data_IF_562296024137
#
_entry.id   IF_562296024137
#
_cell.length_a   1.000
_cell.length_b   1.000
_cell.length_c   1.000
_cell.angle_alpha   90.00
_cell.angle_beta   90.00
_cell.angle_gamma   90.00
#
_symmetry.space_group_name_H-M   'P 1'
#
loop_
_entity.id
_entity.type
_entity.pdbx_description
1 polymer ?
#
# COMPACT_ATOMS: atom_id res chain seq x y z
N UNK A 1 -13.67 44.44 -14.05
CA UNK A 1 -15.00 44.88 -14.77
C UNK A 1 -15.97 44.06 -15.24
N UNK A 2 -16.93 43.51 -14.09
CA UNK A 2 -18.38 44.19 -14.91
C UNK A 2 -18.47 43.72 -16.31
N UNK A 3 -19.79 42.84 -16.04
CA UNK A 3 -21.10 42.19 -14.90
C UNK A 3 -22.25 41.31 -16.11
N UNK A 4 -22.63 40.28 -16.00
CA UNK A 4 -23.99 39.62 -16.61
C UNK A 4 -24.14 38.49 -15.83
N UNK A 5 -25.39 39.39 -14.57
CA UNK A 5 -26.75 39.33 -14.36
C UNK A 5 -27.49 38.10 -13.96
N UNK A 6 -27.92 37.87 -12.67
CA UNK A 6 -28.83 36.99 -12.43
C UNK A 6 -30.53 36.74 -13.52
N UNK A 7 -30.81 35.54 -13.43
CA UNK A 7 -32.08 35.34 -12.64
C UNK A 7 -33.15 34.14 -13.33
N UNK A 8 -33.05 32.88 -13.08
CA UNK A 8 -34.00 32.23 -12.76
C UNK A 8 -34.50 31.14 -12.04
N UNK A 9 -34.60 31.02 -10.88
CA UNK A 9 -35.27 30.53 -9.84
C UNK A 9 -35.71 28.86 -10.53
N UNK A 10 -35.29 28.47 -9.22
CA UNK A 10 -36.83 26.39 -9.58
C UNK A 10 -35.62 25.67 -8.99
N UNK A 11 -36.43 25.13 -7.49
CA UNK A 11 -36.19 23.91 -7.03
C UNK A 11 -36.40 22.88 -7.90
N UNK A 12 -35.34 21.82 -7.90
CA UNK A 12 -35.92 20.13 -7.40
C UNK A 12 -35.45 19.31 -8.58
N UNK A 13 -34.35 18.77 -8.79
CA UNK A 13 -34.40 17.18 -9.13
C UNK A 13 -32.83 16.92 -9.30
N UNK A 14 -32.52 16.02 -7.94
CA UNK A 14 -30.89 15.60 -8.08
C UNK A 14 -31.33 14.24 -8.92
N UNK A 15 -30.55 14.03 -9.45
CA UNK A 15 -30.00 12.53 -9.74
C UNK A 15 -28.74 13.26 -10.78
N UNK A 16 -27.70 11.61 -10.13
CA UNK A 16 -27.68 10.34 -10.08
C UNK A 16 -26.16 10.20 -9.80
N UNK A 17 -26.07 9.49 -8.59
CA UNK A 17 -24.95 8.33 -8.08
C UNK A 17 -23.71 8.11 -8.63
N UNK A 18 -22.78 8.91 -8.30
CA UNK A 18 -21.28 8.43 -8.29
C UNK A 18 -21.22 8.06 -7.09
N UNK A 19 -21.62 6.70 -6.54
CA UNK A 19 -21.01 6.73 -4.91
C UNK A 19 -20.08 5.58 -5.29
N UNK A 20 -18.83 6.52 -5.11
CA UNK A 20 -17.54 6.19 -5.11
C UNK A 20 -16.82 6.82 -3.84
N UNK A 21 -17.21 6.14 -2.47
CA UNK A 21 -17.27 5.67 -1.05
C UNK A 21 -15.54 5.03 -1.23
N UNK A 22 -14.71 5.56 -2.06
CA UNK A 22 -13.23 4.91 -1.38
C UNK A 22 -13.06 5.96 -0.18
N UNK A 23 -13.49 5.86 0.67
CA UNK A 23 -12.77 5.60 2.01
C UNK A 23 -11.75 4.13 1.70
N UNK A 24 -10.96 4.20 1.53
CA UNK A 24 -10.00 3.44 1.70
C UNK A 24 -10.03 3.09 3.68
N UNK A 25 -10.84 2.25 3.49
CA UNK A 25 -10.63 1.54 5.16
C UNK A 25 -9.45 0.84 5.00
N UNK A 26 -8.81 1.35 5.04
CA UNK A 26 -7.41 1.02 5.58
C UNK A 26 -7.68 0.01 6.91
N UNK A 27 -8.20 -0.93 6.40
CA UNK A 27 -8.79 -2.03 8.12
C UNK A 27 -6.96 -1.31 8.66
N UNK A 28 -6.99 -0.98 9.53
CA UNK A 28 -5.98 -2.19 10.80
C UNK A 28 -5.10 -3.47 9.86
N UNK A 29 -3.76 -3.60 9.46
CA UNK A 29 -3.25 -4.79 9.14
C UNK A 29 -3.27 -4.89 10.61
N UNK A 30 -3.45 -5.16 12.10
CA UNK A 30 -3.70 -6.01 13.04
C UNK A 30 -2.45 -7.20 12.21
N UNK A 31 -1.18 -7.06 12.76
CA UNK A 31 -0.17 -7.98 12.22
C UNK A 31 -0.54 -9.36 11.96
N UNK A 32 -0.58 -9.58 10.74
CA UNK A 32 -1.65 -10.46 9.91
C UNK A 32 -0.64 -11.90 11.18
N UNK A 33 -1.90 -12.63 11.44
CA UNK A 33 -1.18 -14.15 12.67
C UNK A 33 -0.17 -14.73 11.36
N UNK A 34 0.61 -14.77 12.08
CA UNK A 34 1.97 -15.46 11.12
C UNK A 34 2.85 -14.85 10.19
N UNK A 35 2.72 -13.28 10.14
CA UNK A 35 3.62 -12.51 9.59
C UNK A 35 3.80 -11.40 10.45
N UNK A 36 5.52 -12.15 11.02
CA UNK A 36 6.39 -11.35 11.73
C UNK A 36 7.42 -10.55 11.49
N UNK A 37 7.55 -10.65 10.60
CA UNK A 37 8.57 -9.18 10.02
C UNK A 37 7.72 -7.84 9.57
N UNK A 38 6.51 -8.49 9.53
CA UNK A 38 5.47 -7.20 8.68
C UNK A 38 5.64 -6.98 7.38
N UNK A 39 6.39 -7.30 6.54
CA UNK A 39 6.35 -7.41 5.11
C UNK A 39 5.24 -7.33 4.27
N UNK A 40 3.83 -7.76 5.19
CA UNK A 40 2.70 -8.25 4.07
C UNK A 40 2.81 -9.27 3.75
N UNK A 41 3.42 -10.61 4.01
CA UNK A 41 3.26 -11.70 2.88
C UNK A 41 3.90 -12.98 4.30
N UNK A 42 3.27 -14.27 3.78
CA UNK A 42 4.11 -15.02 5.24
C UNK A 42 4.89 -16.11 4.36
N UNK A 43 6.06 -16.33 4.82
CA UNK A 43 7.32 -16.70 4.04
C UNK A 43 8.00 -17.24 5.20
N UNK A 44 8.83 -18.07 4.50
CA UNK A 44 10.14 -19.07 5.11
C UNK A 44 10.70 -17.83 6.65
N UNK A 45 10.61 -16.34 6.50
CA UNK A 45 11.49 -15.46 7.54
C UNK A 45 10.56 -15.95 8.44
N UNK A 46 9.39 -15.39 8.52
CA UNK A 46 8.39 -15.56 9.45
C UNK A 46 8.80 -16.97 10.40
N UNK A 47 7.84 -18.32 9.38
CA UNK A 47 8.18 -19.40 10.12
C UNK A 47 9.61 -19.65 10.91
N UNK A 48 10.79 -18.73 10.32
CA UNK A 48 12.39 -18.74 10.93
C UNK A 48 11.89 -18.28 12.02
N UNK A 49 11.18 -16.68 12.17
CA UNK A 49 11.11 -16.63 13.91
C UNK A 49 10.22 -16.84 14.86
N UNK A 50 9.17 -17.73 14.04
CA UNK A 50 8.48 -18.19 14.98
C UNK A 50 8.93 -19.54 15.66
N UNK A 51 10.30 -20.52 15.09
CA UNK A 51 10.63 -21.54 15.56
C UNK A 51 11.72 -20.63 16.26
N UNK A 52 12.31 -20.01 16.12
CA UNK A 52 13.53 -19.61 16.73
C UNK A 52 12.71 -18.72 18.18
N UNK A 53 11.52 -18.59 18.79
CA UNK A 53 10.76 -17.76 19.82
C UNK A 53 9.82 -19.04 20.26
N UNK A 54 10.03 -20.73 19.97
CA UNK A 54 9.56 -21.35 20.43
C UNK A 54 9.63 -21.31 22.02
N UNK A 55 8.90 -22.42 22.92
CA UNK A 55 8.58 -22.26 24.04
C UNK A 55 8.99 -20.86 25.25
N UNK A 56 8.44 -20.05 24.27
CA UNK A 56 8.32 -18.51 25.22
C UNK A 56 6.84 -18.00 25.40
N UNK A 57 7.13 -17.33 26.06
CA UNK A 57 5.59 -17.15 26.19
C UNK A 57 5.25 -15.70 25.28
N UNK A 58 3.84 -16.02 24.75
CA UNK A 58 3.92 -14.91 23.41
C UNK A 58 3.22 -13.94 24.09
N UNK A 59 3.89 -12.17 23.74
CA UNK A 59 4.02 -10.96 23.86
C UNK A 59 2.66 -10.64 24.33
N UNK A 60 1.29 -11.17 24.15
CA UNK A 60 0.08 -10.41 23.85
C UNK A 60 -0.43 -11.65 23.22
N UNK A 61 -2.31 -11.54 23.21
CA UNK A 61 -3.06 -12.01 22.59
C UNK A 61 -3.05 -12.24 21.10
N UNK A 62 -2.37 -11.09 20.40
CA UNK A 62 -2.20 -10.19 19.13
C UNK A 62 -0.47 -10.63 18.81
N UNK A 63 0.05 -11.82 19.51
CA UNK A 63 1.18 -11.70 18.68
C UNK A 63 1.71 -12.73 17.60
N UNK A 64 2.11 -12.14 16.90
CA UNK A 64 1.79 -12.91 15.44
C UNK A 64 2.37 -14.58 15.45
N UNK A 65 3.46 -14.38 16.50
CA UNK A 65 3.97 -15.86 16.20
C UNK A 65 3.13 -16.94 17.05
N UNK A 66 1.84 -16.79 18.01
CA UNK A 66 1.14 -17.35 18.51
C UNK A 66 -0.14 -17.26 17.59
N UNK A 67 -0.20 -18.74 16.99
CA UNK A 67 -1.74 -18.42 16.03
C UNK A 67 -2.82 -19.22 16.37
N UNK A 68 -2.81 -19.53 17.32
CA UNK A 68 -3.96 -20.05 18.16
C UNK A 68 -3.96 -19.41 19.58
N UNK A 69 -3.79 -18.17 19.70
CA UNK A 69 -3.35 -17.49 20.87
C UNK A 69 -4.05 -17.95 22.14
N UNK A 70 -3.04 -18.82 22.76
CA UNK A 70 -3.26 -19.35 23.72
C UNK A 70 -2.08 -19.12 24.81
N UNK A 71 -1.46 -18.29 24.01
CA UNK A 71 0.32 -17.27 25.08
C UNK A 71 1.21 -18.20 25.11
N UNK A 72 1.51 -18.94 24.32
CA UNK A 72 2.39 -19.68 24.06
C UNK A 72 3.18 -19.93 22.46
N UNK A 73 4.02 -19.66 22.57
CA UNK A 73 4.96 -19.56 20.88
C UNK A 73 5.38 -21.45 21.06
N UNK A 74 5.05 -22.47 20.01
CA UNK A 74 5.28 -23.44 20.02
C UNK A 74 5.34 -24.08 18.55
N UNK A 75 5.22 -25.33 18.41
CA UNK A 75 5.99 -26.04 17.11
C UNK A 75 4.52 -26.15 16.58
N UNK A 76 3.50 -26.13 16.55
CA UNK A 76 1.80 -26.06 16.26
C UNK A 76 1.93 -24.77 15.65
N UNK A 77 1.99 -23.76 15.97
CA UNK A 77 1.81 -22.10 15.78
C UNK A 77 2.42 -22.23 14.19
N UNK A 78 3.64 -23.10 14.15
CA UNK A 78 4.55 -22.47 13.15
C UNK A 78 4.11 -23.28 11.91
N UNK A 79 3.75 -24.54 12.17
CA UNK A 79 3.01 -25.27 11.39
C UNK A 79 1.60 -24.27 11.11
N UNK A 80 0.84 -24.33 11.60
CA UNK A 80 -0.47 -23.71 11.28
C UNK A 80 -0.34 -23.04 10.50
N UNK A 81 0.61 -21.26 11.06
CA UNK A 81 1.56 -20.46 9.85
C UNK A 81 1.83 -20.88 8.66
N UNK A 82 2.33 -22.37 8.76
CA UNK A 82 3.18 -22.58 7.42
C UNK A 82 1.55 -23.00 6.09
N UNK A 83 0.66 -23.77 6.58
CA UNK A 83 -0.07 -23.64 6.17
C UNK A 83 -1.29 -22.33 5.38
N UNK A 84 -0.45 -21.47 5.88
CA UNK A 84 -1.23 -19.87 5.63
C UNK A 84 0.17 -19.36 4.73
N UNK A 85 0.73 -19.93 3.63
CA UNK A 85 2.10 -19.32 3.50
C UNK A 85 1.54 -19.69 1.40
N UNK A 86 1.56 -18.31 1.10
CA UNK A 86 0.80 -18.48 -0.37
C UNK A 86 1.62 -18.98 -1.35
N UNK A 87 2.82 -19.08 -0.81
CA UNK A 87 3.70 -19.79 -2.40
C UNK A 87 4.29 -20.86 -1.83
N UNK A 88 4.72 -21.76 -3.11
CA UNK A 88 5.52 -22.94 -2.72
C UNK A 88 6.42 -23.15 -1.88
N UNK A 89 6.90 -24.14 -0.92
CA UNK A 89 7.78 -24.18 0.18
C UNK A 89 7.84 -23.04 1.19
N UNK A 90 6.68 -22.18 0.76
CA UNK A 90 6.80 -21.13 1.99
C UNK A 90 8.45 -19.90 1.75
N UNK A 91 7.94 -19.97 0.23
CA UNK A 91 9.14 -18.90 -0.99
C UNK A 91 8.53 -17.54 -0.24
N UNK A 92 10.35 -17.05 0.03
CA UNK A 92 10.59 -15.87 0.33
C UNK A 92 10.60 -14.84 -0.84
N UNK A 93 9.67 -13.58 -1.16
CA UNK A 93 9.64 -12.73 -1.91
C UNK A 93 9.22 -11.42 -1.45
N UNK A 94 10.18 -10.42 -1.95
CA UNK A 94 9.99 -9.30 -1.25
C UNK A 94 9.23 -8.55 -2.41
N UNK A 95 8.54 -7.50 -1.91
CA UNK A 95 8.16 -6.07 -2.89
C UNK A 95 8.72 -5.57 -3.42
N UNK A 96 9.16 -5.02 -4.70
CA UNK A 96 9.76 -3.88 -4.83
C UNK A 96 9.60 -2.52 -3.72
N UNK A 97 10.84 -2.23 -3.19
CA UNK A 97 10.48 -0.52 -2.13
C UNK A 97 10.57 0.35 -3.28
N UNK A 98 9.89 1.36 -2.97
CA UNK A 98 9.38 1.96 -4.03
C UNK A 98 9.15 3.77 -3.38
N UNK A 99 9.73 4.64 -3.59
CA UNK A 99 9.84 6.17 -2.95
C UNK A 99 9.35 7.15 -4.31
N UNK A 100 8.90 7.89 -4.02
CA UNK A 100 8.22 9.42 -4.84
C UNK A 100 9.32 10.87 -3.87
N UNK A 101 10.53 10.88 -4.75
CA UNK A 101 10.83 11.98 -4.29
C UNK A 101 10.88 13.24 -4.84
N UNK A 102 10.32 13.34 -6.05
CA UNK A 102 9.56 14.45 -6.58
C UNK A 102 8.11 14.31 -7.02
N UNK A 103 6.82 15.34 -7.43
CA UNK A 103 7.12 16.04 -6.64
C UNK A 103 7.01 15.96 -4.77
N UNK A 104 7.60 16.87 -3.86
CA UNK A 104 6.91 16.73 -2.56
C UNK A 104 5.36 17.05 -2.21
N UNK A 105 5.09 15.60 -1.48
CA UNK A 105 3.96 15.64 -0.77
C UNK A 105 3.52 16.88 -0.12
N UNK A 106 1.84 17.72 -0.81
CA UNK A 106 1.27 18.84 -0.63
C UNK A 106 1.61 19.98 -1.36
N UNK A 107 2.55 19.87 -2.36
CA UNK A 107 3.10 20.67 -4.03
C UNK A 107 1.57 20.93 -3.97
N UNK A 108 1.26 22.03 -4.30
CA UNK A 108 0.46 22.44 -5.44
C UNK A 108 0.86 23.14 -6.58
N UNK A 109 0.19 22.94 -7.92
CA UNK A 109 0.49 22.78 -9.13
C UNK A 109 -0.39 24.00 -10.29
N UNK A 110 0.35 24.24 -10.68
CA UNK A 110 -0.54 25.65 -11.14
C UNK A 110 0.10 25.20 -12.94
N UNK A 111 -0.42 23.74 -12.90
CA UNK A 111 0.06 23.42 -14.69
C UNK A 111 0.13 22.40 -14.61
N UNK A 112 -0.56 21.65 -15.89
CA UNK A 112 -0.84 20.29 -16.31
C UNK A 112 0.21 19.37 -17.58
N UNK A 113 0.38 18.91 -18.03
CA UNK A 113 1.34 17.75 -16.95
C UNK A 113 2.15 17.66 -16.23
N UNK A 114 2.57 16.61 -15.04
CA UNK A 114 3.71 17.46 -14.54
C UNK A 114 5.14 15.81 -14.38
N UNK A 115 6.21 15.84 -14.14
CA UNK A 115 6.88 15.05 -13.97
C UNK A 115 6.98 14.49 -12.43
N UNK A 116 6.95 13.17 -12.24
CA UNK A 116 7.07 12.56 -11.70
C UNK A 116 8.27 11.48 -11.12
N UNK A 117 9.12 11.72 -10.18
CA UNK A 117 10.48 10.90 -9.81
C UNK A 117 10.84 10.17 -8.90
N UNK A 118 11.10 9.11 -8.55
CA UNK A 118 11.57 8.82 -7.36
C UNK A 118 12.65 7.79 -7.15
N UNK A 119 12.45 7.16 -6.25
CA UNK A 119 13.92 6.03 -6.18
C UNK A 119 12.85 3.97 -6.51
N UNK A 120 13.42 3.50 -6.80
CA UNK A 120 12.84 1.53 -6.78
C UNK A 120 14.23 0.97 -6.58
N UNK A 121 14.14 0.00 -5.37
CA UNK A 121 15.12 -0.78 -5.01
C UNK A 121 15.48 -1.50 -6.22
N UNK A 122 14.85 -2.60 -6.83
CA UNK A 122 15.19 -3.65 -8.28
C UNK A 122 14.98 -2.60 -9.16
N UNK A 123 15.95 -2.36 -9.96
CA UNK A 123 16.42 -1.64 -11.02
C UNK A 123 15.85 -2.34 -12.15
N UNK A 124 15.36 -3.39 -12.35
CA UNK A 124 14.47 -4.59 -13.26
C UNK A 124 13.21 -4.03 -12.88
N UNK A 125 12.80 -3.71 -12.36
CA UNK A 125 11.12 -3.28 -11.87
C UNK A 125 10.67 -2.38 -12.89
N UNK A 126 8.86 -2.89 -13.07
CA UNK A 126 8.66 -2.06 -13.74
C UNK A 126 7.38 -1.05 -13.35
N UNK A 127 7.93 0.54 -13.40
CA UNK A 127 7.27 1.49 -12.44
C UNK A 127 6.23 2.32 -13.38
N UNK A 128 4.83 2.06 -13.09
CA UNK A 128 3.60 3.00 -13.82
C UNK A 128 3.05 4.05 -13.09
N UNK A 129 3.11 5.24 -13.13
CA UNK A 129 2.46 6.36 -12.43
C UNK A 129 1.27 7.05 -13.78
N UNK A 130 0.15 6.45 -12.48
CA UNK A 130 -1.15 6.86 -13.24
C UNK A 130 -2.01 6.27 -14.64
N UNK A 131 -0.55 4.99 -15.12
CA UNK A 131 -0.57 4.68 -16.55
C UNK A 131 0.61 5.01 -17.37
N UNK A 132 1.33 6.20 -16.73
CA UNK A 132 2.22 6.81 -17.36
C UNK A 132 3.43 5.45 -17.44
N UNK A 133 3.74 4.60 -18.17
CA UNK A 133 5.42 3.95 -17.80
C UNK A 133 6.32 5.00 -17.56
N UNK A 134 6.99 4.56 -16.49
CA UNK A 134 8.40 5.76 -15.84
C UNK A 134 9.26 5.02 -16.84
N UNK A 135 10.65 5.65 -16.80
CA UNK A 135 12.05 5.32 -17.10
C UNK A 135 12.43 4.94 -16.00
N UNK A 136 13.07 3.56 -15.90
CA UNK A 136 14.23 3.26 -14.60
C UNK A 136 15.35 3.18 -15.07
N UNK A 137 16.27 3.62 -14.44
CA UNK A 137 17.63 3.78 -14.73
C UNK A 137 18.39 2.87 -13.55
N UNK A 138 19.81 2.41 -13.98
CA UNK A 138 20.43 1.59 -13.65
C UNK A 138 20.81 1.89 -12.54
N UNK A 139 20.59 3.17 -11.36
CA UNK A 139 21.13 3.16 -10.42
C UNK A 139 19.43 3.27 -9.56
N UNK A 140 18.49 2.73 -10.26
CA UNK A 140 17.24 2.82 -9.22
C UNK A 140 15.95 3.97 -9.59
N UNK A 141 16.82 5.09 -9.81
CA UNK A 141 16.34 6.38 -10.43
C UNK A 141 14.99 5.87 -11.01
N UNK A 142 14.13 6.58 -11.00
CA UNK A 142 12.78 6.68 -11.99
C UNK A 142 12.40 8.06 -12.49
N UNK A 143 11.65 7.76 -13.58
CA UNK A 143 11.24 9.51 -14.27
C UNK A 143 10.00 8.90 -15.10
N UNK A 144 8.77 9.56 -14.64
CA UNK A 144 7.60 9.65 -15.20
C UNK A 144 7.51 11.18 -15.65
N UNK A 145 7.45 10.93 -17.03
CA UNK A 145 7.71 12.31 -17.66
C UNK A 145 5.46 12.60 -18.48
N UNK A 146 5.27 13.55 -18.15
CA UNK A 146 3.65 13.65 -19.00
C UNK A 146 2.32 13.04 -18.24
N UNK A 147 2.69 13.32 -16.66
CA UNK A 147 1.69 12.48 -15.49
C UNK A 147 0.67 13.68 -16.11
N UNK A 148 -0.48 13.47 -16.02
CA UNK A 148 -1.71 14.46 -16.37
C UNK A 148 -2.04 14.38 -15.11
N UNK A 149 -2.36 16.01 -14.14
CA UNK A 149 -3.16 16.21 -13.35
C UNK A 149 -4.73 16.30 -13.23
N UNK A 150 -5.03 15.67 -12.50
CA UNK A 150 -6.99 16.22 -12.75
C UNK A 150 -7.28 17.31 -11.58
N UNK A 151 -7.71 18.23 -12.27
CA UNK A 151 -8.40 19.12 -11.36
C UNK A 151 -9.51 18.63 -10.21
N UNK A 152 -9.42 18.47 -8.94
CA UNK A 152 -10.77 18.48 -8.11
C UNK A 152 -11.47 19.39 -8.06
N UNK A 153 -12.81 19.40 -7.68
CA UNK A 153 -14.07 20.35 -7.47
C UNK A 153 -12.94 20.93 -5.80
N UNK A 154 -13.19 22.20 -5.74
CA UNK A 154 -12.64 23.35 -4.89
C UNK A 154 -14.05 23.37 -4.28
N UNK A 155 -14.27 22.63 -3.09
CA UNK A 155 -15.91 22.49 -2.18
C UNK A 155 -15.47 23.48 -0.96
#
# INVERSE_FOLDING_TARGET
>A
MSVCRHLQSGLGRAPLLVLAILTILSAPTFGEVCDVDSDSDIDRLDLTAIFAARNQPASGVDDPRDEDANGYITVLDGRACALRCALAQCAVVDPPAIEITSPEGGTLFAGSPIVVSGTVDDENAAVDVNGIAATVNADGTFVATGVALQEGENA
#
